data_IF_171085127689
#
_entry.id   IF_171085127689
#
_cell.length_a   1.000
_cell.length_b   1.000
_cell.length_c   1.000
_cell.angle_alpha   90.00
_cell.angle_beta   90.00
_cell.angle_gamma   90.00
#
_symmetry.space_group_name_H-M   'P 1'
#
loop_
_entity.id
_entity.type
_entity.pdbx_description
1 polymer ?
#
# COMPACT_ATOMS: atom_id res chain seq x y z
N UNK A 1 -30.16 -2.03 -8.15
CA UNK A 1 -30.81 -1.06 -7.73
C UNK A 1 -30.41 0.16 -8.37
N UNK A 2 -31.58 0.90 -8.11
CA UNK A 2 -31.55 2.48 -8.77
C UNK A 2 -30.90 3.22 -7.13
N UNK A 3 -29.50 3.77 -7.63
CA UNK A 3 -29.14 4.57 -7.00
C UNK A 3 -30.03 5.90 -5.90
N UNK A 4 -30.45 6.01 -4.88
CA UNK A 4 -30.75 6.69 -4.14
C UNK A 4 -29.99 8.09 -3.55
N UNK A 5 -30.92 9.23 -3.94
CA UNK A 5 -30.52 10.52 -3.50
C UNK A 5 -29.33 10.57 -2.21
N UNK A 6 -28.73 11.33 -1.84
CA UNK A 6 -27.95 10.88 -0.45
C UNK A 6 -29.10 12.45 0.36
N UNK A 7 -29.18 12.92 1.92
CA UNK A 7 -29.95 13.48 1.97
C UNK A 7 -29.19 14.19 3.40
N UNK A 8 -28.11 13.74 3.62
CA UNK A 8 -27.10 14.32 5.03
C UNK A 8 -27.93 13.43 6.36
N UNK A 9 -29.15 12.86 6.03
CA UNK A 9 -29.55 12.64 7.58
C UNK A 9 -29.57 10.74 7.51
N UNK A 10 -28.78 10.01 6.36
CA UNK A 10 -28.68 8.68 6.94
C UNK A 10 -27.58 8.27 8.33
N UNK A 11 -28.22 7.45 8.44
CA UNK A 11 -26.97 6.52 10.19
C UNK A 11 -25.75 7.03 10.20
N UNK A 12 -25.48 6.20 8.60
CA UNK A 12 -24.02 6.18 8.42
C UNK A 12 -22.59 7.88 8.67
N UNK A 13 -23.67 9.05 8.55
CA UNK A 13 -23.05 9.84 8.98
C UNK A 13 -22.71 10.20 10.58
N UNK A 14 -23.40 9.45 11.16
CA UNK A 14 -22.99 9.09 13.00
C UNK A 14 -23.66 10.58 13.14
N UNK A 15 -22.36 11.43 13.62
CA UNK A 15 -22.21 12.57 14.49
C UNK A 15 -21.48 13.92 13.05
N UNK A 16 -21.51 13.48 12.36
CA UNK A 16 -21.20 14.50 11.45
C UNK A 16 -22.18 15.10 10.48
N UNK A 17 -22.42 16.18 9.99
CA UNK A 17 -23.59 16.77 9.53
C UNK A 17 -23.14 17.71 8.55
N UNK A 18 -23.16 16.93 7.03
CA UNK A 18 -22.96 17.51 6.28
C UNK A 18 -23.61 18.84 5.62
N UNK A 19 -23.27 19.78 5.48
CA UNK A 19 -24.19 20.88 4.61
C UNK A 19 -24.76 20.54 3.17
N UNK A 20 -25.73 21.59 3.19
CA UNK A 20 -26.97 21.35 1.87
C UNK A 20 -25.77 21.34 1.04
N UNK A 21 -24.79 22.44 0.98
CA UNK A 21 -23.78 22.16 -0.33
C UNK A 21 -23.62 21.44 -0.61
N UNK A 22 -22.54 20.09 0.37
CA UNK A 22 -22.02 19.09 0.37
C UNK A 22 -22.55 18.01 0.07
N UNK A 23 -24.25 17.66 0.25
CA UNK A 23 -25.27 16.97 0.04
C UNK A 23 -25.78 17.04 -1.41
N UNK A 24 -25.70 18.57 -1.80
CA UNK A 24 -25.85 18.91 -3.33
C UNK A 24 -24.56 18.22 -3.93
N UNK A 25 -23.11 18.28 -3.78
CA UNK A 25 -21.95 17.99 -4.40
C UNK A 25 -21.87 16.48 -4.24
N UNK A 26 -22.43 15.94 -3.59
CA UNK A 26 -22.45 14.41 -3.18
C UNK A 26 -23.35 13.95 -4.42
N UNK A 27 -24.41 14.58 -4.64
CA UNK A 27 -25.67 14.19 -5.18
C UNK A 27 -25.48 14.26 -7.27
N UNK A 28 -24.16 14.92 -6.99
CA UNK A 28 -23.28 15.35 -8.59
C UNK A 28 -23.08 13.94 -8.80
N UNK A 29 -22.53 13.23 -7.93
CA UNK A 29 -21.05 12.14 -8.61
C UNK A 29 -22.78 10.90 -8.07
N UNK A 30 -22.73 10.22 -9.29
CA UNK A 30 -23.18 8.70 -9.09
C UNK A 30 -22.00 7.37 -8.35
N UNK A 31 -21.19 7.73 -8.63
CA UNK A 31 -19.73 7.00 -8.14
C UNK A 31 -20.30 7.25 -6.55
N UNK A 32 -19.51 8.42 -5.97
CA UNK A 32 -19.54 8.74 -4.44
C UNK A 32 -21.22 7.96 -3.77
N UNK A 33 -22.48 8.50 -4.69
CA UNK A 33 -23.60 7.89 -4.24
C UNK A 33 -23.43 6.19 -3.71
N UNK A 34 -23.01 5.43 -4.65
CA UNK A 34 -23.09 4.06 -4.59
C UNK A 34 -22.25 3.86 -3.38
N UNK A 35 -20.85 4.09 -3.38
CA UNK A 35 -19.82 4.49 -1.88
C UNK A 35 -20.53 4.68 -0.70
N UNK A 36 -21.76 5.81 -0.65
CA UNK A 36 -22.09 5.79 0.77
C UNK A 36 -22.92 4.53 0.78
N UNK A 37 -23.51 4.27 -0.09
CA UNK A 37 -25.06 3.21 -0.29
C UNK A 37 -24.56 2.07 0.43
N UNK A 38 -23.04 1.72 -0.10
CA UNK A 38 -22.12 0.48 0.60
C UNK A 38 -21.61 0.77 1.65
N UNK A 39 -21.50 2.24 1.52
CA UNK A 39 -21.01 2.05 3.39
C UNK A 39 -22.12 2.25 4.49
N UNK A 40 -23.13 2.50 3.92
CA UNK A 40 -24.60 2.72 5.00
C UNK A 40 -24.80 1.38 5.28
N UNK A 41 -25.12 0.66 4.08
CA UNK A 41 -25.27 -0.92 4.25
C UNK A 41 -24.61 -1.43 5.05
N UNK A 42 -23.26 -1.26 5.00
CA UNK A 42 -22.27 -2.00 5.80
C UNK A 42 -22.50 -1.65 7.17
N UNK A 43 -22.41 -0.10 7.86
CA UNK A 43 -22.72 0.24 8.66
C UNK A 43 -23.98 -0.41 9.08
N UNK A 44 -25.57 -0.85 8.74
CA UNK A 44 -26.63 -1.12 8.79
C UNK A 44 -26.23 -2.89 9.63
N UNK A 45 -25.33 -3.58 8.58
CA UNK A 45 -25.16 -4.64 9.16
C UNK A 45 -24.36 -4.86 10.54
N UNK A 46 -23.62 -3.84 10.54
CA UNK A 46 -22.66 -3.45 11.75
C UNK A 46 -20.98 -4.50 11.68
N UNK A 47 -20.91 -4.19 10.47
CA UNK A 47 -19.49 -4.91 9.68
C UNK A 47 -18.52 -3.08 9.95
N UNK A 48 -19.05 -2.01 9.91
CA UNK A 48 -18.15 -0.92 9.95
C UNK A 48 -19.10 0.05 10.61
N UNK A 49 -18.54 1.36 11.62
CA UNK A 49 -18.79 1.75 12.55
C UNK A 49 -19.19 3.25 11.80
N UNK A 50 -20.26 3.86 12.30
CA UNK A 50 -21.04 5.30 12.01
C UNK A 50 -19.93 6.24 11.57
N UNK A 51 -19.44 7.10 10.20
CA UNK A 51 -18.41 8.11 10.30
C UNK A 51 -18.20 9.01 11.35
N UNK A 52 -17.10 9.08 11.91
CA UNK A 52 -16.94 10.16 13.09
C UNK A 52 -15.59 11.35 12.91
N UNK A 53 -15.76 12.06 14.22
CA UNK A 53 -15.08 13.19 14.12
C UNK A 53 -13.76 12.79 15.22
N UNK A 54 -12.50 13.14 14.23
CA UNK A 54 -11.51 12.48 15.33
C UNK A 54 -10.64 13.57 16.02
N UNK A 55 -9.79 13.48 16.80
CA UNK A 55 -9.25 14.60 17.81
C UNK A 55 -8.09 14.57 16.86
N UNK A 56 -7.80 13.80 15.40
CA UNK A 56 -6.65 14.57 15.01
C UNK A 56 -6.62 15.93 13.42
N UNK A 57 -5.52 16.33 12.81
CA UNK A 57 -6.26 17.28 11.87
C UNK A 57 -6.43 16.37 10.51
N UNK A 58 -5.96 15.07 10.32
CA UNK A 58 -5.80 13.98 9.39
C UNK A 58 -7.34 13.44 9.22
N UNK A 59 -7.78 13.48 7.96
CA UNK A 59 -8.73 12.45 7.59
C UNK A 59 -8.65 10.81 7.42
N UNK A 60 -8.59 10.24 7.89
CA UNK A 60 -8.59 8.85 7.40
C UNK A 60 -9.60 7.77 8.08
N UNK A 61 -9.09 6.41 7.03
CA UNK A 61 -9.84 4.87 7.30
C UNK A 61 -9.51 4.19 8.43
N UNK A 62 -9.93 4.14 9.57
CA UNK A 62 -9.50 3.29 10.71
C UNK A 62 -10.04 2.34 10.67
N UNK A 63 -9.25 1.61 10.01
CA UNK A 63 -9.21 0.03 9.75
C UNK A 63 -9.03 -1.12 11.24
N UNK A 64 -8.09 -0.72 11.84
CA UNK A 64 -7.59 -1.42 13.03
C UNK A 64 -9.01 -1.44 14.00
N UNK A 65 -9.62 -0.93 14.34
CA UNK A 65 -10.67 -1.09 15.24
C UNK A 65 -12.06 -0.88 15.44
N UNK A 66 -12.04 -0.13 14.50
CA UNK A 66 -13.72 0.05 14.43
C UNK A 66 -14.19 0.28 13.07
N UNK A 67 -13.35 0.32 12.45
CA UNK A 67 -13.72 -0.27 10.80
C UNK A 67 -14.51 0.90 10.22
N UNK A 68 -14.01 2.50 10.41
CA UNK A 68 -14.74 3.55 9.94
C UNK A 68 -14.38 4.88 9.45
N UNK A 69 -14.75 5.80 8.74
CA UNK A 69 -13.71 7.34 8.48
C UNK A 69 -14.01 7.60 9.35
N UNK A 70 -12.77 8.54 9.77
CA UNK A 70 -12.18 9.67 10.45
C UNK A 70 -12.23 10.51 9.95
N UNK A 71 -13.22 11.96 9.85
CA UNK A 71 -12.94 13.25 9.76
C UNK A 71 -11.73 13.59 10.27
N UNK A 72 -10.93 15.10 10.17
CA UNK A 72 -10.23 15.66 11.25
C UNK A 72 -11.27 16.77 11.94
N UNK A 73 -10.66 16.94 12.96
CA UNK A 73 -11.61 17.69 13.72
C UNK A 73 -12.14 19.18 13.13
N UNK A 74 -10.95 19.90 12.71
CA UNK A 74 -10.94 20.95 12.01
C UNK A 74 -12.20 20.48 10.41
N UNK A 75 -12.54 19.71 10.19
CA UNK A 75 -13.25 19.40 9.12
C UNK A 75 -14.23 20.53 8.86
N UNK A 76 -14.95 20.87 9.94
CA UNK A 76 -16.23 21.73 8.90
C UNK A 76 -15.91 22.91 8.90
N UNK A 77 -14.65 23.47 9.01
CA UNK A 77 -13.53 24.85 8.48
C UNK A 77 -13.00 24.43 7.30
N UNK A 78 -13.33 23.31 6.55
CA UNK A 78 -12.93 22.80 4.89
C UNK A 78 -13.92 23.43 3.82
N UNK A 79 -13.11 23.89 2.99
CA UNK A 79 -14.34 24.34 1.57
C UNK A 79 -14.99 23.61 1.21
N UNK A 80 -15.89 23.53 0.46
CA UNK A 80 -16.68 22.16 0.29
C UNK A 80 -15.88 21.04 -0.79
N UNK A 81 -15.33 21.93 -1.52
CA UNK A 81 -14.41 21.01 -2.46
C UNK A 81 -13.30 20.43 -1.30
N UNK A 82 -12.92 20.66 -0.27
CA UNK A 82 -11.74 19.82 0.36
C UNK A 82 -12.39 18.66 0.86
N UNK A 83 -13.72 19.01 1.57
CA UNK A 83 -14.76 18.13 2.39
C UNK A 83 -15.00 16.71 1.04
N UNK A 84 -15.45 17.10 0.23
CA UNK A 84 -15.97 16.19 -0.60
C UNK A 84 -14.53 15.62 -1.13
N UNK A 85 -13.41 16.25 -1.39
CA UNK A 85 -12.73 15.21 -2.12
C UNK A 85 -11.58 14.19 -1.11
N UNK A 86 -11.91 15.22 0.29
CA UNK A 86 -11.04 13.80 1.56
C UNK A 86 -12.17 12.79 1.96
N UNK A 87 -13.46 13.24 1.83
CA UNK A 87 -14.60 11.98 1.71
C UNK A 87 -14.39 11.01 0.86
N UNK A 88 -14.34 11.29 -0.01
CA UNK A 88 -14.12 10.49 -1.69
C UNK A 88 -13.12 9.58 -1.26
N UNK A 89 -12.45 10.17 -1.23
CA UNK A 89 -10.84 9.38 -0.62
C UNK A 89 -10.92 8.64 0.23
N UNK A 90 -11.06 8.87 1.38
CA UNK A 90 -11.63 7.46 2.62
C UNK A 90 -12.60 6.46 2.21
N UNK A 91 -13.76 6.74 1.03
CA UNK A 91 -14.80 5.97 0.72
C UNK A 91 -13.96 4.66 -0.80
N UNK A 92 -12.60 5.32 -0.93
CA UNK A 92 -11.86 4.61 -1.46
C UNK A 92 -11.34 3.81 -1.03
N UNK A 93 -10.91 3.83 0.15
CA UNK A 93 -10.13 2.79 0.61
C UNK A 93 -10.87 1.81 1.43
N UNK A 94 -12.45 1.74 1.69
CA UNK A 94 -13.91 1.55 2.43
C UNK A 94 -14.21 0.23 1.19
N UNK A 95 -13.91 0.69 -0.19
CA UNK A 95 -14.78 0.40 -1.30
C UNK A 95 -13.91 -0.65 -1.85
N UNK A 96 -12.44 -0.41 -1.43
CA UNK A 96 -11.21 -1.25 -2.34
C UNK A 96 -10.51 -2.37 -0.97
N UNK A 97 -11.40 -2.42 -0.19
CA UNK A 97 -10.69 -3.29 1.25
C UNK A 97 -10.76 -4.97 0.27
N UNK A 98 -11.32 -5.42 -0.21
CA UNK A 98 -11.94 -6.77 -0.71
C UNK A 98 -10.40 -6.76 -2.20
N UNK A 99 -10.56 -5.56 -2.49
CA UNK A 99 -8.99 -5.69 -3.65
C UNK A 99 -8.21 -5.90 -3.09
N UNK A 100 -7.53 -4.62 -2.10
CA UNK A 100 -6.16 -4.31 -1.43
C UNK A 100 -6.21 -6.18 -0.40
N UNK A 101 -7.22 -6.65 -0.26
CA UNK A 101 -6.75 -7.73 0.25
C UNK A 101 -6.27 -9.62 -0.28
N UNK A 102 -7.07 -8.69 -1.24
CA UNK A 102 -6.69 -9.84 -2.39
C UNK A 102 -4.98 -9.87 -3.38
N UNK A 103 -5.13 -8.58 -3.29
CA UNK A 103 -3.56 -7.78 -3.48
C UNK A 103 -2.66 -8.36 -2.96
N UNK A 104 -2.77 -8.26 -1.51
CA UNK A 104 -1.59 -8.12 -0.46
C UNK A 104 -1.50 -9.68 -0.65
N UNK A 105 -2.97 -11.27 -0.39
CA UNK A 105 -2.71 -12.52 -0.40
C UNK A 105 -1.67 -12.71 -1.58
N UNK A 106 -1.84 -12.46 -2.86
CA UNK A 106 -1.18 -12.20 -4.18
C UNK A 106 0.23 -12.19 -3.83
N UNK A 107 0.90 -10.72 -3.80
CA UNK A 107 2.16 -10.80 -3.63
C UNK A 107 2.99 -10.25 -2.38
N UNK A 108 2.30 -10.16 -1.32
CA UNK A 108 2.83 -10.63 0.07
C UNK A 108 3.88 -11.59 0.60
N UNK A 109 4.62 -11.35 1.32
CA UNK A 109 6.01 -11.88 1.49
C UNK A 109 5.97 -12.28 2.94
N UNK A 110 6.90 -13.56 3.50
CA UNK A 110 7.21 -13.56 4.81
C UNK A 110 7.49 -12.53 5.17
N UNK A 111 7.43 -11.55 6.70
CA UNK A 111 7.65 -10.72 7.43
C UNK A 111 9.00 -10.66 7.63
N UNK A 112 10.04 -11.25 7.40
CA UNK A 112 11.77 -11.44 7.74
C UNK A 112 12.39 -11.72 6.14
N UNK A 113 11.07 -11.93 5.11
CA UNK A 113 11.98 -11.44 3.81
C UNK A 113 12.85 -10.42 3.40
N UNK A 114 14.04 -10.61 2.62
CA UNK A 114 14.66 -9.37 2.48
C UNK A 114 13.93 -8.38 1.71
N UNK A 115 13.03 -8.60 1.31
CA UNK A 115 12.35 -7.74 0.38
C UNK A 115 10.81 -7.32 1.01
N UNK A 116 10.80 -7.66 2.43
CA UNK A 116 9.44 -7.92 3.27
C UNK A 116 9.10 -6.16 3.21
N UNK A 117 10.58 -5.22 3.34
CA UNK A 117 9.34 -4.01 3.83
C UNK A 117 9.32 -3.36 2.13
N UNK A 118 10.50 -3.47 0.98
CA UNK A 118 9.42 -3.05 -0.14
C UNK A 118 8.28 -3.54 -0.73
N UNK A 119 8.19 -4.90 -0.72
CA UNK A 119 6.55 -5.13 -0.65
C UNK A 119 5.97 -4.97 -0.19
N UNK A 120 5.65 -4.43 1.16
CA UNK A 120 4.84 -4.22 2.36
C UNK A 120 4.50 -2.45 1.46
N UNK A 121 5.75 -1.57 1.43
CA UNK A 121 5.74 -0.31 0.77
C UNK A 121 4.63 -0.29 -0.37
N UNK A 122 4.79 -1.37 -1.27
CA UNK A 122 4.33 -1.86 -2.71
C UNK A 122 2.32 -1.76 -2.39
N UNK A 123 2.45 -2.63 -1.28
CA UNK A 123 0.78 -3.11 -1.12
C UNK A 123 0.22 -1.73 -0.58
N UNK A 124 1.10 -1.02 0.46
CA UNK A 124 0.48 0.03 0.61
C UNK A 124 0.42 1.40 -0.31
N UNK A 125 0.89 1.81 -0.74
CA UNK A 125 0.95 2.64 -2.17
C UNK A 125 -0.23 2.36 -3.34
N UNK A 126 -0.37 0.86 -3.39
CA UNK A 126 -1.29 0.55 -4.16
C UNK A 126 -2.63 0.36 -3.21
N UNK A 127 -3.24 0.45 -1.96
CA UNK A 127 -4.09 0.77 -1.50
C UNK A 127 -4.79 2.64 -1.29
N UNK A 128 -3.78 3.38 -1.40
CA UNK A 128 -3.31 4.80 -1.35
C UNK A 128 -4.21 5.10 -3.18
N UNK A 129 -3.43 4.04 -4.21
CA UNK A 129 -4.01 4.11 -5.34
C UNK A 129 -5.11 4.15 -5.58
N UNK A 130 -5.63 3.12 -5.53
CA UNK A 130 -7.09 3.37 -5.60
C UNK A 130 -7.94 4.02 -4.89
N UNK A 131 -7.85 4.28 -3.55
CA UNK A 131 -8.62 5.83 -3.08
C UNK A 131 -8.52 7.16 -3.80
N UNK A 132 -7.04 7.26 -4.24
CA UNK A 132 -7.01 8.26 -5.24
C UNK A 132 -7.49 8.15 -6.26
N UNK A 133 -7.63 7.28 -7.37
CA UNK A 133 -8.58 6.86 -8.42
C UNK A 133 -9.85 7.13 -8.04
N UNK A 134 -10.51 6.58 -7.08
CA UNK A 134 -11.72 6.68 -6.37
C UNK A 134 -12.15 8.24 -6.67
N UNK A 135 -11.21 9.22 -5.33
CA UNK A 135 -11.24 10.10 -5.67
C UNK A 135 -11.13 11.05 -6.81
N UNK A 136 -10.57 10.56 -7.67
CA UNK A 136 -10.28 11.47 -8.96
C UNK A 136 -11.82 10.93 -9.68
N UNK A 137 -12.40 9.79 -9.84
CA UNK A 137 -13.86 9.76 -10.78
C UNK A 137 -14.70 10.16 -10.00
N UNK A 138 -14.49 10.35 -8.70
CA UNK A 138 -15.74 11.07 -8.03
C UNK A 138 -15.35 12.96 -8.22
N UNK A 139 -14.20 13.26 -8.68
CA UNK A 139 -13.87 14.27 -8.94
C UNK A 139 -14.55 15.04 -10.44
N UNK A 140 -14.16 13.91 -11.47
CA UNK A 140 -14.36 13.90 -12.89
C UNK A 140 -16.15 14.03 -13.42
N UNK A 141 -16.87 13.46 -12.20
CA UNK A 141 -18.04 13.29 -12.15
C UNK A 141 -19.24 14.71 -12.16
N UNK A 142 -18.40 15.11 -10.55
CA UNK A 142 -18.62 16.53 -10.17
C UNK A 142 -18.63 17.44 -11.08
N UNK A 143 -17.13 17.68 -11.48
CA UNK A 143 -16.41 18.35 -12.23
C UNK A 143 -17.66 18.52 -13.73
N UNK A 144 -17.94 17.52 -14.77
CA UNK A 144 -18.81 17.63 -15.56
C UNK A 144 -20.19 18.03 -15.43
N UNK A 145 -20.41 17.11 -14.27
CA UNK A 145 -22.02 17.70 -13.99
C UNK A 145 -22.46 18.99 -13.13
N UNK A 146 -21.32 19.56 -12.61
CA UNK A 146 -21.69 20.78 -12.11
C UNK A 146 -21.63 22.40 -13.10
N UNK A 147 -20.85 21.70 -14.13
CA UNK A 147 -20.21 22.42 -15.16
C UNK A 147 -21.41 23.22 -16.01
N UNK A 148 -21.53 24.30 -16.33
CA UNK A 148 -22.71 25.07 -16.83
C UNK A 148 -21.86 25.84 -18.22
N UNK A 149 -22.30 26.64 -18.99
CA UNK A 149 -22.16 27.67 -20.20
C UNK A 149 -21.61 28.62 -19.21
N UNK A 150 -22.33 29.37 -18.53
CA UNK A 150 -21.83 30.17 -17.65
C UNK A 150 -21.14 30.07 -17.01
N UNK A 151 -20.93 29.14 -15.95
CA UNK A 151 -20.07 28.29 -14.99
C UNK A 151 -19.02 27.34 -14.83
N UNK A 152 -17.84 27.74 -14.54
CA UNK A 152 -16.36 25.82 -15.18
C UNK A 152 -17.36 25.18 -13.56
N UNK A 153 -16.83 23.88 -14.19
CA UNK A 153 -17.39 22.73 -12.76
C UNK A 153 -16.74 23.21 -11.99
N UNK A 154 -17.35 22.41 -10.70
CA UNK A 154 -16.58 22.42 -9.19
C UNK A 154 -15.42 21.66 -9.66
N UNK A 155 -13.63 22.08 -8.76
CA UNK A 155 -13.05 21.11 -8.88
C UNK A 155 -13.15 20.91 -6.96
N UNK A 156 -12.73 19.37 -6.95
CA UNK A 156 -12.60 18.86 -5.72
C UNK A 156 -10.63 18.71 -5.39
N UNK A 157 -10.81 18.59 -4.05
CA UNK A 157 -8.91 18.38 -3.36
C UNK A 157 -9.34 17.11 -3.82
N UNK A 158 -7.57 16.74 -4.57
CA UNK A 158 -7.29 15.48 -4.84
C UNK A 158 -6.02 15.19 -3.92
N UNK A 159 -6.17 13.98 -3.12
CA UNK A 159 -5.11 13.26 -2.66
C UNK A 159 -4.10 14.23 -1.69
N UNK A 160 -5.31 15.54 -0.76
CA UNK A 160 -4.67 16.64 -0.32
C UNK A 160 -4.27 17.58 -1.10
N UNK A 161 -4.04 17.76 -2.27
CA UNK A 161 -3.52 19.14 -2.92
C UNK A 161 -4.97 19.88 -2.81
N UNK A 162 -4.53 20.98 -3.61
CA UNK A 162 -5.43 22.07 -3.92
C UNK A 162 -6.22 21.53 -5.29
N UNK A 163 -7.61 22.01 -5.58
CA UNK A 163 -7.94 21.84 -7.11
C UNK A 163 -7.31 21.74 -8.07
N UNK A 164 -7.25 21.05 -9.29
CA UNK A 164 -6.34 21.10 -9.75
C UNK A 164 -4.95 21.26 -9.79
N UNK A 165 -4.42 20.04 -8.85
CA UNK A 165 -3.05 20.14 -8.86
C UNK A 165 -2.04 18.96 -9.55
N UNK A 166 -1.37 18.98 -9.13
CA UNK A 166 -0.03 18.00 -10.05
C UNK A 166 -0.50 16.66 -10.26
N UNK A 167 -1.18 15.94 -9.29
CA UNK A 167 -1.76 14.79 -9.32
C UNK A 167 -3.47 14.81 -9.70
N UNK A 168 -3.99 15.65 -10.03
CA UNK A 168 -5.70 15.57 -10.96
C UNK A 168 -4.59 15.50 -12.47
N UNK A 169 -4.12 16.67 -12.87
CA UNK A 169 -3.28 16.97 -14.04
C UNK A 169 -2.77 15.61 -14.43
N UNK A 170 -1.83 14.93 -13.79
CA UNK A 170 -1.31 13.47 -14.14
C UNK A 170 -2.43 12.81 -14.32
N UNK A 171 -3.72 12.38 -14.14
CA UNK A 171 -4.60 11.09 -14.16
C UNK A 171 -5.61 11.76 -15.06
N UNK A 172 -5.47 13.24 -14.94
CA UNK A 172 -6.09 13.28 -16.63
C UNK A 172 -5.43 12.99 -17.90
N UNK A 173 -4.25 13.51 -18.00
CA UNK A 173 -3.50 13.38 -18.62
C UNK A 173 -3.58 12.00 -19.52
N UNK A 174 -3.53 11.11 -18.14
CA UNK A 174 -3.03 10.10 -18.66
C UNK A 174 -4.52 9.06 -18.78
N UNK A 175 -5.76 9.38 -18.31
CA UNK A 175 -6.49 8.98 -18.97
C UNK A 175 -7.25 9.52 -20.24
N UNK A 176 -6.81 10.49 -20.56
CA UNK A 176 -7.30 11.06 -21.95
C UNK A 176 -5.91 10.20 -23.36
N UNK A 177 -4.94 10.17 -22.90
CA UNK A 177 -4.08 9.41 -23.50
C UNK A 177 -4.15 8.23 -23.84
N UNK A 178 -4.86 7.12 -22.76
CA UNK A 178 -5.14 5.69 -22.87
C UNK A 178 -6.56 5.75 -23.29
N UNK A 179 -7.90 6.57 -23.46
CA UNK A 179 -9.02 6.57 -24.06
C UNK A 179 -8.14 6.62 -25.22
N UNK A 180 -7.56 7.90 -25.91
CA UNK A 180 -6.75 8.33 -27.25
C UNK A 180 -6.46 6.54 -28.15
N UNK A 181 -5.97 5.86 -26.73
CA UNK A 181 -5.05 4.35 -27.69
C UNK A 181 -6.09 3.43 -27.39
N UNK A 182 -7.05 3.57 -26.80
CA UNK A 182 -8.12 2.86 -27.13
C UNK A 182 -8.14 1.16 -26.35
N UNK A 183 -7.47 1.77 -25.12
CA UNK A 183 -7.40 0.89 -24.16
C UNK A 183 -8.87 0.58 -23.43
N UNK A 184 -9.32 -0.40 -22.65
CA UNK A 184 -10.77 -0.44 -21.90
C UNK A 184 -10.78 0.39 -20.93
N UNK A 185 -11.78 0.23 -20.25
CA UNK A 185 -12.30 0.87 -18.67
C UNK A 185 -11.42 0.25 -18.08
N UNK A 186 -11.24 -1.03 -18.16
CA UNK A 186 -10.66 -1.64 -16.90
C UNK A 186 -8.68 -1.36 -16.90
N UNK A 187 -8.08 -1.11 -18.15
CA UNK A 187 -6.84 -1.14 -18.29
C UNK A 187 -6.34 0.33 -18.28
N UNK A 188 -7.59 1.26 -18.10
CA UNK A 188 -7.07 2.55 -17.93
C UNK A 188 -7.53 2.90 -16.44
N UNK A 189 -8.17 2.55 -15.70
CA UNK A 189 -8.27 2.26 -14.34
C UNK A 189 -7.07 1.75 -13.39
N UNK A 190 -6.83 0.47 -13.93
CA UNK A 190 -5.32 -0.26 -13.44
C UNK A 190 -4.52 0.76 -13.63
N UNK A 191 -3.87 1.47 -14.78
CA UNK A 191 -3.04 2.44 -15.43
C UNK A 191 -3.06 3.70 -14.00
N UNK A 192 -4.11 4.34 -14.40
CA UNK A 192 -4.45 5.34 -13.33
C UNK A 192 -4.58 5.27 -11.54
N UNK A 193 -4.69 3.96 -11.19
CA UNK A 193 -4.11 3.42 -9.91
C UNK A 193 -2.54 3.38 -9.52
N UNK A 194 -2.11 2.63 -10.27
CA UNK A 194 -0.23 2.11 -10.29
C UNK A 194 -0.14 3.59 -10.18
N UNK A 195 -0.41 4.94 -11.38
CA UNK A 195 -0.13 6.15 -11.54
C UNK A 195 -0.27 6.69 -10.37
N UNK A 196 -1.31 6.62 -9.86
CA UNK A 196 -1.62 7.45 -8.59
C UNK A 196 -1.05 6.88 -7.03
N UNK A 197 -0.62 5.70 -6.90
CA UNK A 197 0.82 5.08 -5.97
C UNK A 197 2.05 5.63 -6.17
N UNK A 198 2.14 5.63 -7.56
CA UNK A 198 3.75 6.09 -7.76
C UNK A 198 3.75 7.70 -7.69
N UNK A 199 2.95 8.23 -7.38
CA UNK A 199 3.06 10.37 -7.27
C UNK A 199 2.70 10.22 -6.08
N UNK A 200 2.34 9.71 -4.87
CA UNK A 200 1.74 9.08 -3.61
C UNK A 200 3.45 9.06 -2.87
N UNK A 201 4.21 7.94 -3.25
CA UNK A 201 5.30 7.22 -2.74
C UNK A 201 6.11 8.52 -1.88
N UNK A 202 6.38 9.46 -2.39
CA UNK A 202 7.03 10.43 -1.78
C UNK A 202 6.57 11.49 -0.96
N UNK A 203 5.13 11.51 -0.79
CA UNK A 203 4.32 12.53 -0.19
C UNK A 203 4.21 11.96 0.93
N UNK A 204 4.06 12.66 1.75
CA UNK A 204 3.76 12.57 3.75
C UNK A 204 2.39 12.52 3.91
N UNK A 205 2.04 11.31 4.54
CA UNK A 205 0.31 11.41 4.88
C UNK A 205 -0.06 12.26 6.01
N UNK A 206 -0.92 12.73 6.50
CA UNK A 206 -1.59 13.46 6.64
C UNK A 206 -1.24 13.30 8.68
N UNK A 207 -1.66 11.93 8.96
CA UNK A 207 -1.61 11.59 10.13
C UNK A 207 -0.15 10.81 10.66
N UNK A 208 0.76 11.61 10.10
CA UNK A 208 2.58 10.22 9.99
C UNK A 208 3.79 11.26 9.52
N UNK A 209 4.72 11.09 9.93
CA UNK A 209 6.30 11.96 9.70
C UNK A 209 6.94 11.31 9.08
N UNK A 210 6.84 10.04 8.43
CA UNK A 210 7.58 9.96 7.50
C UNK A 210 6.36 9.90 5.73
N UNK A 211 7.45 9.72 5.01
CA UNK A 211 6.74 9.47 3.63
C UNK A 211 5.90 7.73 3.59
N UNK A 212 4.55 7.91 2.42
CA UNK A 212 3.95 6.80 1.88
C UNK A 212 4.83 5.71 2.14
N UNK A 213 5.96 5.51 1.25
CA UNK A 213 6.95 4.13 1.47
C UNK A 213 7.07 4.12 2.87
N UNK A 214 7.98 4.98 3.19
CA UNK A 214 8.53 4.34 4.53
C UNK A 214 7.35 4.50 5.53
N UNK A 215 6.08 4.75 5.69
CA UNK A 215 4.86 4.83 6.71
C UNK A 215 4.06 3.51 6.47
N UNK A 216 4.15 2.79 5.02
CA UNK A 216 3.90 1.52 5.25
C UNK A 216 4.75 0.72 5.05
N UNK A 217 5.81 0.47 4.41
CA UNK A 217 7.35 -0.37 4.47
C UNK A 217 7.57 -0.70 6.38
N UNK A 218 7.36 0.45 6.97
CA UNK A 218 7.67 0.46 8.61
C UNK A 218 6.57 -0.11 9.03
N UNK A 219 5.24 -0.34 8.81
CA UNK A 219 3.47 -0.46 9.83
C UNK A 219 4.22 -1.98 10.08
N UNK A 220 4.59 -2.66 9.69
CA UNK A 220 4.98 -4.15 10.36
C UNK A 220 6.36 -4.43 11.12
N UNK A 221 6.89 -2.82 11.75
CA UNK A 221 8.10 -2.94 12.26
C UNK A 221 9.24 -3.69 11.53
N UNK A 222 9.48 -3.52 10.20
CA UNK A 222 10.34 -4.25 9.29
C UNK A 222 11.32 -2.99 9.01
N UNK A 223 12.45 -3.19 8.98
CA UNK A 223 13.56 -2.67 8.51
C UNK A 223 14.32 -2.01 7.08
N UNK A 224 14.16 -0.89 6.93
CA UNK A 224 14.85 -0.81 5.64
C UNK A 224 16.45 -1.50 5.48
N UNK A 225 17.04 -1.93 4.18
CA UNK A 225 18.10 -2.41 4.36
C UNK A 225 19.34 -1.38 4.51
N UNK A 226 20.04 -1.55 5.70
CA UNK A 226 20.98 -0.32 6.26
C UNK A 226 21.75 0.20 4.79
N UNK A 227 21.04 1.29 5.08
CA UNK A 227 21.84 2.54 4.31
C UNK A 227 21.67 3.21 2.83
N UNK A 228 20.75 2.68 2.40
CA UNK A 228 19.74 3.58 1.34
C UNK A 228 18.68 4.69 1.61
N UNK A 229 18.27 4.44 3.19
CA UNK A 229 17.29 5.84 2.98
C UNK A 229 16.15 6.07 1.99
N UNK A 230 15.43 6.80 1.97
CA UNK A 230 13.67 6.54 1.44
C UNK A 230 14.19 7.06 0.05
N UNK A 231 13.52 6.25 -0.73
CA UNK A 231 13.38 6.16 -1.78
C UNK A 231 12.70 8.03 -2.52
N UNK A 232 13.32 8.48 -3.65
CA UNK A 232 12.78 9.75 -4.06
C UNK A 232 11.52 9.72 -5.29
N UNK A 233 11.40 8.27 -5.60
CA UNK A 233 10.80 7.64 -6.63
C UNK A 233 10.50 6.31 -6.30
N UNK A 234 8.76 5.52 -6.58
CA UNK A 234 9.00 4.13 -6.26
C UNK A 234 7.80 4.08 -7.48
N UNK A 235 7.74 3.22 -8.17
CA UNK A 235 7.15 2.79 -9.20
C UNK A 235 6.19 1.46 -9.55
N UNK A 236 4.99 1.00 -9.85
CA UNK A 236 4.60 -0.25 -10.11
C UNK A 236 4.64 -0.25 -11.66
N UNK A 237 5.32 -1.70 -12.03
CA UNK A 237 4.79 -1.85 -13.00
C UNK A 237 4.04 -3.35 -13.66
N UNK A 238 2.80 -2.50 -14.02
CA UNK A 238 1.99 -3.59 -14.99
C UNK A 238 1.45 -3.03 -16.56
N UNK A 239 2.78 -3.62 -17.02
CA UNK A 239 2.72 -3.23 -18.83
C UNK A 239 1.47 -3.64 -19.57
N UNK A 240 0.50 -4.91 -19.21
CA UNK A 240 -1.05 -5.05 -19.75
C UNK A 240 -2.01 -3.98 -19.00
N UNK A 241 -1.77 -3.64 -18.40
CA UNK A 241 -3.10 -2.51 -17.22
C UNK A 241 -3.92 -3.64 -17.10
N UNK A 242 -3.55 -4.83 -16.93
CA UNK A 242 -4.77 -6.09 -16.22
C UNK A 242 -4.55 -5.74 -14.39
N UNK A 243 -3.92 -5.32 -14.03
CA UNK A 243 -3.53 -5.25 -12.74
C UNK A 243 -2.86 -5.89 -11.95
N UNK A 244 -2.20 -6.80 -12.81
CA UNK A 244 -0.80 -7.78 -12.16
C UNK A 244 0.43 -7.02 -12.57
N UNK A 245 0.64 -6.13 -11.69
CA UNK A 245 2.17 -5.67 -11.29
C UNK A 245 3.22 -6.82 -11.26
N UNK A 246 3.75 -6.45 -12.89
CA UNK A 246 5.30 -7.12 -12.60
C UNK A 246 6.56 -6.91 -12.60
N UNK A 247 6.62 -5.72 -12.08
CA UNK A 247 7.69 -5.18 -10.97
C UNK A 247 7.42 -4.25 -10.51
N UNK A 248 8.30 -3.56 -9.52
CA UNK A 248 8.21 -2.61 -8.41
C UNK A 248 9.67 -2.36 -8.68
N UNK A 249 9.71 -0.84 -9.17
CA UNK A 249 10.93 -0.08 -9.28
C UNK A 249 10.97 1.06 -7.91
N UNK A 250 12.60 1.36 -7.51
CA UNK A 250 12.64 2.34 -6.55
C UNK A 250 14.36 2.89 -7.10
N UNK A 251 13.71 4.33 -7.04
CA UNK A 251 15.02 4.99 -6.91
C UNK A 251 15.20 6.35 -5.87
N UNK A 252 16.66 6.05 -5.31
CA UNK A 252 17.46 6.47 -4.22
C UNK A 252 17.96 8.19 -4.83
N UNK A 253 18.10 8.68 -3.41
CA UNK A 253 18.74 10.21 -3.70
C UNK A 253 20.33 9.80 -4.45
N UNK A 254 20.83 8.64 -3.70
CA UNK A 254 22.37 8.24 -4.29
C UNK A 254 22.48 8.01 -5.33
N UNK A 255 21.22 7.84 -6.45
CA UNK A 255 21.13 7.27 -7.45
C UNK A 255 21.07 5.69 -8.12
N UNK A 256 20.75 5.09 -6.67
CA UNK A 256 20.81 3.71 -6.80
C UNK A 256 19.14 3.80 -6.85
N UNK A 257 19.27 2.13 -7.60
CA UNK A 257 18.03 1.21 -7.96
C UNK A 257 17.53 0.36 -7.60
N UNK A 258 16.46 0.15 -7.11
CA UNK A 258 15.51 -1.15 -6.52
C UNK A 258 15.00 -1.13 -7.59
N UNK A 259 14.84 -2.86 -7.64
CA UNK A 259 13.59 -3.09 -8.79
C UNK A 259 13.37 -4.89 -7.98
N UNK A 260 12.08 -5.14 -7.65
CA UNK A 260 11.68 -6.69 -7.72
C UNK A 260 10.90 -6.59 -8.55
N UNK A 261 10.78 -7.84 -9.10
CA UNK A 261 10.05 -8.73 -10.00
C UNK A 261 9.60 -9.90 -9.43
N UNK A 262 8.28 -9.91 -10.50
CA UNK A 262 6.65 -10.60 -10.04
C UNK A 262 6.57 -11.76 -10.81
N UNK A 263 6.30 -12.87 -10.89
CA UNK A 263 5.76 -13.97 -11.72
C UNK A 263 4.31 -13.41 -12.04
N UNK A 264 4.10 -14.57 -13.21
CA UNK A 264 2.40 -14.34 -13.57
C UNK A 264 1.42 -14.56 -12.29
N UNK A 265 1.62 -15.51 -11.33
CA UNK A 265 1.09 -15.71 -10.28
C UNK A 265 1.20 -14.46 -9.07
N UNK A 266 1.80 -13.75 -9.23
CA UNK A 266 1.63 -12.09 -8.61
C UNK A 266 3.34 -12.59 -7.10
N UNK A 267 3.82 -13.72 -7.39
CA UNK A 267 4.69 -13.99 -6.68
C UNK A 267 6.39 -13.24 -6.70
N UNK A 268 6.81 -13.33 -5.59
CA UNK A 268 8.46 -12.42 -5.98
C UNK A 268 8.95 -13.92 -6.63
N UNK A 269 9.73 -13.27 -7.48
CA UNK A 269 10.76 -14.39 -8.39
C UNK A 269 12.33 -13.59 -8.21
N UNK A 270 12.49 -12.31 -7.98
CA UNK A 270 13.97 -11.76 -8.12
C UNK A 270 14.03 -10.77 -7.42
N UNK A 271 15.29 -9.99 -7.31
CA UNK A 271 14.96 -8.48 -6.57
C UNK A 271 16.37 -8.38 -6.97
N UNK A 272 16.66 -6.96 -7.36
CA UNK A 272 17.77 -6.32 -7.97
C UNK A 272 18.29 -5.19 -7.35
N UNK A 273 19.53 -4.91 -6.91
CA UNK A 273 19.92 -3.77 -6.12
C UNK A 273 21.08 -3.26 -7.33
N UNK A 274 21.11 -2.02 -7.96
CA UNK A 274 22.23 -1.63 -8.99
C UNK A 274 22.14 -0.42 -8.41
N UNK A 275 24.01 0.29 -8.33
CA UNK A 275 24.46 1.46 -8.45
C UNK A 275 24.49 2.57 -9.32
N UNK A 276 24.67 3.53 -9.43
CA UNK A 276 24.10 4.85 -9.80
C UNK A 276 24.56 4.93 -11.68
N UNK A 277 25.69 3.54 -11.82
CA UNK A 277 26.06 3.58 -13.39
C UNK A 277 25.08 2.28 -13.64
N UNK A 278 24.19 1.27 -12.96
CA UNK A 278 24.02 0.34 -13.09
C UNK A 278 24.81 -0.95 -12.70
N UNK A 279 25.55 -0.69 -12.14
CA UNK A 279 26.45 -1.96 -11.62
C UNK A 279 25.17 -2.34 -10.73
N UNK A 280 25.06 -4.30 -10.78
CA UNK A 280 24.55 -4.90 -9.92
C UNK A 280 25.70 -4.76 -8.33
N UNK A 281 24.99 -4.51 -7.76
CA UNK A 281 25.49 -4.57 -6.04
C UNK A 281 25.09 -5.72 -5.45
N UNK A 282 23.54 -6.01 -5.63
CA UNK A 282 22.69 -7.63 -5.15
C UNK A 282 21.67 -7.63 -5.65
N UNK A 283 21.65 -8.99 -5.54
CA UNK A 283 20.42 -10.03 -6.50
C UNK A 283 19.99 -11.26 -5.34
N UNK A 284 18.76 -11.34 -5.38
CA UNK A 284 18.02 -12.21 -4.82
C UNK A 284 17.32 -13.19 -5.76
N UNK A 285 17.68 -14.29 -5.52
CA UNK A 285 16.36 -15.17 -6.34
C UNK A 285 16.03 -16.11 -5.38
N UNK A 286 14.74 -16.01 -5.75
CA UNK A 286 13.41 -17.14 -5.48
C UNK A 286 13.08 -18.37 -5.65
N UNK A 287 13.17 -19.28 -5.34
CA UNK A 287 12.54 -20.83 -5.72
C UNK A 287 11.26 -21.46 -4.16
N UNK A 288 10.83 -21.57 -5.18
CA UNK A 288 9.28 -21.91 -4.52
C UNK A 288 8.91 -23.48 -4.45
N UNK A 289 8.50 -24.23 -2.91
CA UNK A 289 7.92 -25.03 -3.30
C UNK A 289 6.87 -25.80 -3.24
N UNK A 290 6.64 -26.19 -3.64
CA UNK A 290 5.30 -27.35 -3.40
C UNK A 290 4.88 -26.88 -1.95
N UNK A 291 3.77 -26.50 -1.91
CA UNK A 291 2.95 -26.11 -0.54
C UNK A 291 2.97 -25.39 0.43
N UNK A 292 3.78 -23.89 -0.74
CA UNK A 292 3.70 -22.45 -0.29
C UNK A 292 4.79 -22.37 0.64
N UNK A 293 6.17 -23.33 0.43
CA UNK A 293 7.10 -23.24 1.29
C UNK A 293 7.64 -22.38 0.24
N UNK A 294 9.30 -21.22 0.66
CA UNK A 294 10.02 -20.73 -0.01
C UNK A 294 11.11 -20.67 -0.45
N UNK A 295 12.17 -20.23 -0.84
CA UNK A 295 13.51 -19.77 -0.24
C UNK A 295 14.25 -18.47 -1.20
N UNK A 296 14.82 -17.68 -0.37
CA UNK A 296 15.42 -16.35 -1.13
C UNK A 296 16.78 -16.77 -1.02
N UNK A 297 17.37 -16.43 -2.05
CA UNK A 297 19.43 -16.38 -1.92
C UNK A 297 19.60 -15.49 -2.63
N UNK A 298 20.50 -14.62 -1.82
CA UNK A 298 21.19 -13.24 -1.97
C UNK A 298 22.36 -13.23 -2.28
N UNK A 299 23.29 -12.76 -3.55
CA UNK A 299 24.20 -12.51 -4.07
C UNK A 299 24.44 -11.67 -3.48
N UNK A 300 26.01 -10.99 -3.87
CA UNK A 300 26.29 -10.01 -4.32
C UNK A 300 26.65 -9.32 -5.93
N UNK A 301 27.15 -8.42 -5.46
CA UNK A 301 27.14 -7.88 -7.79
C UNK A 301 28.26 -8.38 -8.45
N UNK A 302 29.23 -9.34 -7.72
CA UNK A 302 29.94 -10.60 -8.67
C UNK A 302 29.44 -11.98 -8.35
N UNK A 303 27.94 -12.61 -7.71
CA UNK A 303 27.48 -13.51 -8.22
C UNK A 303 27.63 -14.22 -6.94
N UNK A 304 28.16 -14.16 -5.88
CA UNK A 304 28.74 -14.88 -4.43
C UNK A 304 27.91 -14.79 -3.75
N UNK A 305 27.09 -15.78 -3.35
CA UNK A 305 26.24 -16.11 -1.70
C UNK A 305 26.49 -15.73 -0.98
N UNK A 306 26.02 -14.84 -0.82
CA UNK A 306 26.10 -14.10 1.00
C UNK A 306 25.23 -14.46 1.98
N UNK A 307 23.98 -14.63 2.08
CA UNK A 307 22.67 -14.93 2.32
C UNK A 307 22.20 -15.97 1.69
N UNK A 308 21.03 -17.04 2.87
CA UNK A 308 20.19 -17.46 1.66
C UNK A 308 19.00 -17.59 3.40
N UNK A 309 17.83 -17.67 2.74
CA UNK A 309 16.66 -17.88 3.96
C UNK A 309 15.90 -18.72 3.00
N UNK A 310 14.88 -19.42 4.36
CA UNK A 310 14.04 -20.60 3.75
C UNK A 310 12.96 -20.19 4.70
N UNK A 311 11.63 -19.99 4.10
CA UNK A 311 10.71 -19.72 4.47
C UNK A 311 9.51 -21.05 4.57
N UNK A 312 9.14 -21.52 5.55
CA UNK A 312 7.78 -22.46 5.75
C UNK A 312 6.41 -21.56 5.66
N UNK A 313 5.34 -21.58 5.26
CA UNK A 313 3.87 -21.68 4.75
C UNK A 313 3.22 -21.04 5.76
N UNK A 314 3.94 -21.86 7.13
CA UNK A 314 3.20 -21.24 8.58
C UNK A 314 4.11 -19.72 9.30
N UNK A 315 4.72 -19.13 8.29
CA UNK A 315 5.73 -18.25 8.61
C UNK A 315 6.32 -18.44 9.09
N UNK A 316 7.38 -19.41 9.94
CA UNK A 316 8.69 -19.74 10.65
C UNK A 316 10.18 -19.63 9.35
N UNK A 317 10.64 -19.00 9.65
CA UNK A 317 12.06 -18.99 8.79
C UNK A 317 13.55 -19.45 9.47
N UNK A 318 14.12 -19.79 8.70
CA UNK A 318 15.91 -20.18 8.84
C UNK A 318 16.61 -19.56 7.88
N UNK A 319 17.41 -18.37 8.74
CA UNK A 319 18.05 -17.26 8.18
C UNK A 319 20.09 -18.26 7.78
N UNK A 320 20.36 -18.44 7.12
CA UNK A 320 21.90 -18.95 6.70
C UNK A 320 22.72 -17.35 6.21
N UNK A 321 23.94 -16.94 7.18
CA UNK A 321 24.83 -15.93 6.77
C UNK A 321 25.68 -16.58 6.07
N UNK A 322 26.68 -16.43 5.23
CA UNK A 322 27.60 -17.05 4.69
C UNK A 322 28.96 -15.91 4.67
N UNK A 323 29.92 -16.31 5.70
CA UNK A 323 31.58 -15.63 5.74
C UNK A 323 32.54 -15.56 4.02
N UNK A 324 32.82 -14.59 4.09
CA UNK A 324 34.23 -14.68 3.31
C UNK A 324 35.23 -15.70 3.59
N UNK A 325 35.25 -16.19 4.88
CA UNK A 325 36.44 -17.25 5.37
C UNK A 325 35.89 -18.64 5.23
N UNK A 326 34.56 -18.74 4.56
CA UNK A 326 34.22 -19.77 4.65
C UNK A 326 33.29 -20.52 5.97
N UNK A 327 33.11 -19.25 7.04
CA UNK A 327 31.91 -19.47 7.99
C UNK A 327 30.30 -19.81 7.35
N UNK A 328 29.58 -20.20 7.93
CA UNK A 328 28.25 -20.52 8.01
C UNK A 328 27.32 -20.02 9.28
N UNK A 329 26.82 -19.17 9.42
CA UNK A 329 26.01 -18.87 10.83
C UNK A 329 24.52 -19.23 10.37
N UNK A 330 23.85 -20.02 11.24
CA UNK A 330 22.34 -19.89 11.18
C UNK A 330 21.63 -20.10 12.34
N UNK A 331 20.15 -18.96 12.01
CA UNK A 331 19.43 -18.84 12.87
C UNK A 331 17.81 -19.45 11.98
N UNK A 332 17.14 -20.14 13.31
CA UNK A 332 15.75 -20.24 13.03
C UNK A 332 14.95 -19.47 13.84
N UNK A 333 13.99 -18.88 13.08
CA UNK A 333 12.88 -18.57 13.77
C UNK A 333 11.57 -18.59 13.91
N UNK A 334 10.66 -18.65 14.99
CA UNK A 334 9.29 -18.71 14.41
C UNK A 334 8.26 -18.08 14.08
N UNK A 335 6.97 -18.31 13.62
CA UNK A 335 6.05 -17.58 12.77
C UNK A 335 5.72 -16.22 13.51
N UNK A 336 6.27 -15.34 14.73
CA UNK A 336 6.24 -14.66 15.23
C UNK A 336 7.50 -13.75 14.73
N UNK A 337 8.50 -14.61 14.35
CA UNK A 337 9.64 -14.12 13.95
C UNK A 337 10.27 -13.54 15.11
N UNK A 338 10.38 -14.41 16.26
CA UNK A 338 11.33 -15.19 17.36
C UNK A 338 12.51 -15.59 17.00
N UNK A 339 13.68 -15.55 17.49
CA UNK A 339 15.01 -16.44 16.90
C UNK A 339 14.73 -17.63 18.63
N UNK A 340 14.85 -18.84 18.11
CA UNK A 340 14.45 -20.31 18.62
C UNK A 340 16.02 -20.42 18.94
N UNK A 341 16.94 -20.09 20.06
CA UNK A 341 18.01 -20.83 20.50
C UNK A 341 18.75 -19.41 19.81
N UNK A 342 20.15 -20.35 20.00
CA UNK A 342 21.31 -18.94 19.72
C UNK A 342 21.82 -19.47 18.68
N UNK A 343 22.45 -18.57 17.21
CA UNK A 343 22.91 -18.89 16.07
C UNK A 343 23.83 -19.78 16.28
N UNK A 344 24.01 -20.51 15.53
CA UNK A 344 25.22 -21.35 14.97
C UNK A 344 25.86 -21.40 14.24
N UNK A 345 27.32 -21.11 14.73
CA UNK A 345 28.50 -21.47 13.38
C UNK A 345 29.26 -22.51 12.98
N UNK A 346 28.99 -22.94 11.87
CA UNK A 346 30.24 -24.01 11.28
C UNK A 346 30.85 -23.23 10.25
N UNK A 347 31.98 -23.99 10.15
CA UNK A 347 32.73 -24.12 8.92
C UNK A 347 31.89 -24.99 7.75
N UNK A 348 32.06 -24.72 6.59
CA UNK A 348 31.59 -25.19 5.65
C UNK A 348 31.85 -24.35 4.33
N UNK A 349 32.45 -25.14 3.26
CA UNK A 349 33.24 -24.12 2.41
C UNK A 349 31.87 -23.50 1.42
N UNK A 350 32.61 -22.61 1.06
CA UNK A 350 31.41 -21.92 0.07
C UNK A 350 30.88 -22.57 -0.84
N UNK A 351 29.57 -22.65 -1.28
CA UNK A 351 29.08 -23.61 -2.19
C UNK A 351 28.37 -24.93 -1.93
N UNK A 352 28.73 -25.12 -0.43
CA UNK A 352 28.23 -26.84 -0.04
C UNK A 352 26.51 -26.56 -0.39
N UNK A 353 25.96 -27.96 -0.97
CA UNK A 353 24.35 -27.81 -0.56
C UNK A 353 24.35 -28.41 0.59
N UNK A 354 23.13 -27.07 1.52
CA UNK A 354 22.69 -27.61 2.60
C UNK A 354 22.36 -29.03 2.86
N UNK A 355 23.49 -29.55 3.95
CA UNK A 355 22.79 -31.05 4.59
C UNK A 355 21.03 -30.51 4.84
N UNK A 356 20.11 -31.56 4.45
CA UNK A 356 18.74 -31.32 4.43
C UNK A 356 18.48 -31.14 6.27
N UNK A 357 18.51 -30.18 7.07
CA UNK A 357 18.05 -29.78 8.16
C UNK A 357 16.51 -29.61 8.52
N UNK A 358 16.00 -30.68 9.22
CA UNK A 358 14.37 -30.98 9.17
C UNK A 358 13.99 -29.36 9.68
N UNK A 359 13.61 -29.34 9.61
CA UNK A 359 12.42 -28.05 10.60
C UNK A 359 11.63 -28.24 11.33
N UNK A 360 11.50 -27.91 12.80
CA UNK A 360 11.13 -28.50 13.79
C UNK A 360 9.83 -28.69 13.40
N UNK A 361 8.75 -29.53 13.84
CA UNK A 361 7.50 -29.74 14.11
C UNK A 361 6.76 -28.58 14.87
N UNK A 362 6.29 -27.91 13.83
CA UNK A 362 5.50 -26.92 14.54
C UNK A 362 4.05 -27.25 14.85
N UNK A 363 3.92 -26.69 15.88
CA UNK A 363 2.12 -26.87 16.22
C UNK A 363 1.68 -25.64 15.70
N UNK A 364 0.03 -25.55 14.98
CA UNK A 364 -0.73 -25.14 14.11
C UNK A 364 -0.96 -23.50 15.07
N UNK A 365 -0.43 -22.68 14.44
CA UNK A 365 -1.05 -21.75 14.70
C UNK A 365 -1.28 -21.04 13.26
N UNK A 366 -2.38 -21.18 13.05
CA UNK A 366 -3.03 -20.35 11.44
C UNK A 366 -3.02 -18.89 12.06
N UNK A 367 -2.23 -18.10 10.93
CA UNK A 367 -2.09 -16.48 11.45
C UNK A 367 -3.00 -16.03 10.16
N UNK A 368 -4.11 -15.01 10.76
CA UNK A 368 -5.16 -14.65 9.55
C UNK A 368 -4.36 -13.47 9.22
N UNK A 369 -4.45 -13.33 7.98
CA UNK A 369 -3.38 -12.02 7.29
C UNK A 369 -5.03 -10.80 7.09
N UNK A 370 -4.41 -9.91 8.28
CA UNK A 370 -5.50 -8.57 8.50
C UNK A 370 -5.06 -7.66 7.32
N UNK A 371 -4.77 -7.88 6.58
CA UNK A 371 -4.79 -6.69 5.58
C UNK A 371 -3.63 -5.86 5.48
N UNK A 372 -3.25 -4.68 4.93
CA UNK A 372 -2.51 -3.44 4.64
C UNK A 372 -3.42 -2.84 6.32
N UNK A 373 -2.32 -3.21 7.54
CA UNK A 373 -2.60 -2.27 8.16
C UNK A 373 -2.61 -0.74 8.43
N UNK A 374 -3.42 0.08 8.27
CA UNK A 374 -2.62 1.72 8.28
C UNK A 374 -2.57 1.76 10.15
N UNK A 375 -1.07 1.93 10.01
CA UNK A 375 -0.70 1.61 11.39
C UNK A 375 -1.30 2.80 12.65
N UNK A 376 -1.71 2.59 13.51
CA UNK A 376 -2.81 3.46 14.60
C UNK A 376 -1.61 4.48 15.45
N UNK A 377 -1.55 5.62 14.62
CA UNK A 377 -1.49 6.78 15.20
C UNK A 377 -0.92 7.04 16.76
N UNK A 378 0.44 7.13 16.80
CA UNK A 378 0.78 6.97 18.17
C UNK A 378 0.63 8.45 18.83
N UNK A 379 -0.22 8.58 19.70
CA UNK A 379 -0.74 9.34 20.34
C UNK A 379 0.60 10.48 20.92
N UNK A 380 0.70 11.59 20.29
CA UNK A 380 1.78 12.69 20.81
C UNK A 380 1.31 13.04 22.05
N UNK A 381 1.48 12.26 22.98
CA UNK A 381 1.40 13.27 24.32
C UNK A 381 2.82 14.01 24.41
N UNK A 382 1.97 15.43 24.18
CA UNK A 382 2.71 16.72 24.13
C UNK A 382 3.17 17.14 25.50
N UNK A 383 4.34 16.73 25.95
CA UNK A 383 4.67 16.68 27.73
C UNK A 383 4.85 18.26 28.16
N UNK A 384 5.07 19.16 27.36
CA UNK A 384 5.38 20.20 27.89
C UNK A 384 3.68 21.51 27.88
N UNK A 385 2.68 20.75 28.65
CA UNK A 385 1.57 22.09 28.82
C UNK A 385 2.00 22.37 30.41
N UNK A 386 2.38 23.45 30.96
CA UNK A 386 2.65 24.10 32.33
C UNK A 386 1.91 24.98 32.27
#
# INVERSE_FOLDING_TARGET
MAIQPVTGKESYWGDVHPTENQVRLINQSPTMQADLQDYGAAVSSGDIQPIAVGPDKGTYFEDATQHRIVLAHNFAGLSDGNWIGALSHELGHFESRSNDRAFATRYGVNPRDPEAFDVEAMLGLRGEGEAIYNNWKVGQEILRNTSTPEHPGMLINMAGEQPGGPTQQALDSLHASDTQSGLSDEQDKNRLIDRAASLNATETPSNASSDYYDYYGGANRRVVPPGLGSPTAAQLGDPAGDGKITSMNETYASGMQGTQHFGADGKLTSADLRDANGNLQQHIEYARQTGGAYSATISDGQGVVTEKDDFDKDGASVAYTYGKDGTQTTQAYDSSGKPQGDAVTSNSPPGATPAASALPESTEAAQTYDGVQEPSAASNTDPDAG
#
